data_IF_033442145122
#
_entry.id   IF_033442145122
#
_cell.length_a   1.000
_cell.length_b   1.000
_cell.length_c   1.000
_cell.angle_alpha   90.00
_cell.angle_beta   90.00
_cell.angle_gamma   90.00
#
_symmetry.space_group_name_H-M   'P 1'
#
loop_
_entity.id
_entity.type
_entity.pdbx_description
1 polymer ?
#
# COMPACT_ATOMS: atom_id res chain seq x y z
N UNK A 1 15.50 -15.39 15.45
CA UNK A 1 13.82 -15.25 16.46
C UNK A 1 14.44 -13.36 16.15
N UNK A 2 13.47 -12.73 15.92
CA UNK A 2 13.86 -11.12 16.45
C UNK A 2 12.64 -11.12 17.86
N UNK A 3 13.66 -10.58 18.69
CA UNK A 3 12.85 -10.19 20.69
C UNK A 3 12.45 -8.80 20.48
N UNK A 4 11.79 -8.57 21.02
CA UNK A 4 11.72 -7.07 21.48
C UNK A 4 11.10 -7.23 22.58
N UNK A 5 11.85 -5.91 23.39
CA UNK A 5 11.95 -5.77 24.99
C UNK A 5 11.29 -4.36 24.76
N UNK A 6 10.77 -4.51 26.56
CA UNK A 6 9.97 -3.15 26.57
C UNK A 6 10.17 -3.36 28.77
N UNK A 7 10.62 -2.25 28.96
CA UNK A 7 10.26 -2.19 31.22
C UNK A 7 9.38 -1.16 31.19
N UNK A 8 8.73 -1.65 32.23
CA UNK A 8 7.76 -0.45 32.79
C UNK A 8 8.58 0.94 34.05
N UNK A 9 9.88 0.60 33.84
CA UNK A 9 10.73 1.78 34.42
C UNK A 9 10.90 3.25 33.57
N UNK A 10 10.22 2.70 31.98
CA UNK A 10 10.64 3.55 30.90
C UNK A 10 9.57 4.52 30.73
N UNK A 11 8.74 4.10 29.81
CA UNK A 11 7.54 3.83 29.30
C UNK A 11 5.94 3.75 29.32
N UNK A 12 6.20 2.75 29.99
CA UNK A 12 4.92 2.17 30.08
C UNK A 12 3.85 2.30 31.47
N UNK A 13 3.17 2.89 31.50
CA UNK A 13 2.15 3.30 33.10
C UNK A 13 1.17 1.85 33.27
N UNK A 14 1.05 0.91 32.24
CA UNK A 14 0.14 -0.28 32.58
C UNK A 14 0.64 -1.57 31.57
N UNK A 15 -0.07 -2.77 32.10
CA UNK A 15 0.38 -3.94 30.99
C UNK A 15 0.05 -3.96 29.80
N UNK A 16 -1.19 -2.91 29.24
CA UNK A 16 -1.20 -3.22 27.52
C UNK A 16 -0.27 -2.21 27.26
N UNK A 17 -0.02 -0.89 27.64
CA UNK A 17 1.35 -0.14 27.15
C UNK A 17 2.43 -0.78 26.64
N UNK A 18 3.13 -1.82 28.01
CA UNK A 18 4.19 -2.49 27.89
C UNK A 18 4.03 -3.84 26.74
N UNK A 19 3.19 -3.96 26.62
CA UNK A 19 2.88 -5.04 25.38
C UNK A 19 3.18 -4.73 24.17
N UNK A 20 2.50 -3.56 23.89
CA UNK A 20 2.10 -2.48 22.77
C UNK A 20 3.53 -2.27 22.58
N UNK A 21 4.53 -1.81 23.37
CA UNK A 21 6.14 -1.38 23.25
C UNK A 21 6.89 -2.77 22.50
N UNK A 22 6.89 -3.52 23.40
CA UNK A 22 7.38 -4.71 23.26
C UNK A 22 7.19 -5.14 21.94
N UNK A 23 6.17 -5.35 20.80
CA UNK A 23 6.04 -5.72 19.47
C UNK A 23 6.15 -4.76 18.86
N UNK A 24 6.54 -2.94 19.82
CA UNK A 24 7.05 -2.12 18.71
C UNK A 24 8.76 -2.76 18.13
N UNK A 25 9.52 -3.03 19.47
CA UNK A 25 10.64 -3.55 20.06
C UNK A 25 10.81 -4.55 18.70
N UNK A 26 9.94 -5.25 18.62
CA UNK A 26 10.20 -6.57 17.90
C UNK A 26 9.90 -6.37 16.59
N UNK A 27 8.89 -5.45 16.31
CA UNK A 27 9.19 -4.73 14.42
C UNK A 27 10.41 -4.35 14.18
N UNK A 28 11.15 -3.38 15.17
CA UNK A 28 12.35 -2.96 15.32
C UNK A 28 13.11 -3.77 14.97
N UNK A 29 13.27 -5.14 15.75
CA UNK A 29 14.52 -6.04 15.54
C UNK A 29 14.55 -6.93 13.91
N UNK A 30 12.75 -6.91 13.67
CA UNK A 30 12.99 -7.63 12.42
C UNK A 30 13.28 -6.50 11.20
N UNK A 31 13.27 -5.31 11.11
CA UNK A 31 13.70 -4.56 10.17
C UNK A 31 15.18 -4.49 10.18
N UNK A 32 15.66 -4.79 11.64
CA UNK A 32 17.34 -4.42 11.27
C UNK A 32 18.19 -5.97 10.72
N UNK A 33 17.17 -7.08 9.87
CA UNK A 33 17.62 -8.16 9.59
C UNK A 33 17.10 -9.09 10.60
N UNK A 34 16.13 -9.27 11.33
CA UNK A 34 16.26 -10.59 12.30
C UNK A 34 17.12 -10.65 12.90
N UNK A 35 16.72 -11.86 13.58
CA UNK A 35 17.93 -12.73 14.24
C UNK A 35 18.41 -11.89 15.61
N UNK A 36 18.01 -11.07 15.94
CA UNK A 36 18.37 -9.68 16.65
C UNK A 36 17.68 -9.91 17.86
N UNK A 37 17.81 -8.70 18.84
CA UNK A 37 16.58 -8.08 19.65
C UNK A 37 16.84 -6.88 19.70
N UNK A 38 15.79 -5.89 20.21
CA UNK A 38 15.79 -4.47 19.87
C UNK A 38 14.88 -3.80 21.46
N UNK A 39 15.20 -3.30 22.12
CA UNK A 39 14.87 -2.64 23.62
C UNK A 39 14.34 -1.28 22.71
N UNK A 40 12.87 -1.19 23.64
CA UNK A 40 12.17 0.02 23.60
C UNK A 40 13.06 1.43 23.87
N UNK A 41 12.75 2.28 23.98
CA UNK A 41 13.20 3.73 24.27
C UNK A 41 12.14 4.60 23.44
N UNK A 42 11.32 5.38 24.34
CA UNK A 42 10.59 6.26 24.01
C UNK A 42 11.27 7.38 22.97
N UNK A 43 12.65 8.00 23.43
CA UNK A 43 13.19 9.32 22.73
C UNK A 43 13.58 8.32 21.17
N UNK A 44 14.11 7.36 21.07
CA UNK A 44 14.45 6.53 19.75
C UNK A 44 13.34 6.22 18.85
N UNK A 45 12.04 6.03 19.66
CA UNK A 45 10.86 5.68 18.60
C UNK A 45 10.02 7.22 18.17
N UNK A 46 10.39 8.17 18.99
CA UNK A 46 9.59 9.12 18.95
C UNK A 46 10.12 10.17 17.49
N UNK A 47 11.77 10.54 17.80
CA UNK A 47 12.95 10.95 17.14
C UNK A 47 12.84 10.39 15.33
N UNK A 48 12.81 9.03 15.43
CA UNK A 48 12.89 8.06 14.11
C UNK A 48 11.77 7.98 13.81
N UNK A 49 10.59 8.25 14.28
CA UNK A 49 9.24 7.52 13.56
C UNK A 49 8.64 9.33 12.93
N UNK A 50 8.95 10.32 13.50
CA UNK A 50 8.29 11.58 13.08
C UNK A 50 8.99 12.20 11.79
N UNK A 51 10.66 11.95 11.82
CA UNK A 51 11.48 12.19 11.14
C UNK A 51 11.27 11.24 10.02
N UNK A 52 11.25 9.63 10.14
CA UNK A 52 10.99 9.03 9.02
C UNK A 52 10.09 9.39 8.19
N UNK A 53 8.73 9.85 8.59
CA UNK A 53 7.55 9.78 8.31
C UNK A 53 7.44 11.69 7.72
N UNK A 54 8.21 12.54 8.01
CA UNK A 54 8.60 13.91 7.48
C UNK A 54 9.54 13.99 6.62
N UNK A 55 10.19 12.70 6.28
CA UNK A 55 11.23 12.15 5.14
C UNK A 55 10.62 11.64 4.11
N UNK A 56 9.80 10.72 4.25
CA UNK A 56 8.36 10.01 3.78
C UNK A 56 7.73 10.47 3.38
N UNK A 57 7.19 11.91 3.56
CA UNK A 57 5.94 12.64 3.00
C UNK A 57 6.91 13.66 2.62
N UNK A 58 8.05 13.96 1.49
CA UNK A 58 8.53 14.40 0.85
C UNK A 58 9.02 13.32 -0.25
N UNK A 59 9.90 12.31 -0.02
CA UNK A 59 9.82 11.16 -1.15
C UNK A 59 8.85 10.90 -1.47
N UNK A 60 7.59 10.81 -1.10
CA UNK A 60 6.32 9.93 -1.88
C UNK A 60 5.43 10.89 -2.36
N UNK A 61 5.89 12.61 -2.11
CA UNK A 61 5.65 13.69 -3.57
C UNK A 61 6.66 13.60 -4.57
N UNK A 62 7.62 12.95 -4.25
CA UNK A 62 8.67 12.33 -5.77
C UNK A 62 8.20 11.22 -6.23
N UNK A 63 7.65 10.57 -5.75
CA UNK A 63 7.89 9.09 -5.87
C UNK A 63 6.83 9.10 -7.09
N UNK A 64 5.43 10.03 -7.79
CA UNK A 64 4.51 9.58 -8.31
C UNK A 64 5.36 10.32 -9.38
N UNK A 65 6.11 11.34 -9.32
CA UNK A 65 6.33 11.99 -10.85
C UNK A 65 7.80 11.01 -11.28
N UNK A 66 8.47 10.20 -9.89
CA UNK A 66 9.43 9.50 -10.92
C UNK A 66 9.50 8.11 -10.80
N UNK A 67 8.23 7.75 -11.14
CA UNK A 67 7.91 5.92 -11.43
C UNK A 67 8.39 5.22 -10.44
N UNK A 68 8.42 5.75 -8.95
CA UNK A 68 8.94 4.50 -8.03
C UNK A 68 7.81 3.67 -7.77
N UNK A 69 6.28 3.94 -8.10
CA UNK A 69 5.44 2.88 -7.65
C UNK A 69 5.47 1.57 -9.13
N UNK A 70 5.28 0.48 -8.38
CA UNK A 70 4.29 -0.89 -9.17
C UNK A 70 3.62 -1.39 -9.13
N UNK A 71 2.65 -2.20 -9.53
CA UNK A 71 1.39 -2.91 -9.54
C UNK A 71 1.69 -4.49 -9.51
N UNK A 72 1.88 -4.69 -8.16
CA UNK A 72 1.71 -6.49 -8.44
C UNK A 72 0.18 -6.92 -8.64
N UNK A 73 -0.17 -7.92 -9.14
CA UNK A 73 -1.11 -8.36 -9.15
C UNK A 73 -1.41 -10.25 -8.94
N UNK A 74 -2.44 -9.96 -8.00
CA UNK A 74 -2.41 -11.79 -7.18
C UNK A 74 -3.81 -12.15 -8.13
N UNK A 75 -3.89 -13.40 -7.94
CA UNK A 75 -4.59 -14.12 -9.07
C UNK A 75 -5.55 -14.33 -8.05
N UNK A 76 -7.05 -14.13 -8.26
CA UNK A 76 -8.46 -14.66 -7.60
C UNK A 76 -8.85 -16.16 -8.49
N UNK A 77 -8.57 -17.25 -8.22
CA UNK A 77 -8.83 -18.16 -8.62
C UNK A 77 -10.27 -19.15 -8.04
N UNK A 78 -10.84 -19.44 -9.20
CA UNK A 78 -12.00 -20.11 -9.09
C UNK A 78 -11.79 -21.62 -8.30
N UNK A 79 -12.40 -21.97 -7.05
CA UNK A 79 -11.83 -23.07 -6.20
C UNK A 79 -12.00 -24.16 -6.77
N UNK A 80 -13.02 -24.25 -7.43
CA UNK A 80 -13.55 -25.64 -8.28
C UNK A 80 -12.66 -25.98 -9.53
N UNK A 81 -12.62 -25.09 -9.82
CA UNK A 81 -12.09 -25.29 -11.53
C UNK A 81 -10.37 -24.82 -11.50
N UNK A 82 -10.18 -23.73 -10.46
CA UNK A 82 -8.43 -23.85 -10.30
C UNK A 82 -8.21 -22.53 -11.52
N UNK A 83 -8.89 -22.23 -12.32
CA UNK A 83 -9.21 -21.48 -13.19
C UNK A 83 -8.75 -19.76 -12.53
N UNK A 84 -8.06 -19.17 -13.14
CA UNK A 84 -7.74 -17.71 -12.58
C UNK A 84 -8.92 -16.73 -13.81
N UNK A 85 -9.89 -15.63 -12.30
CA UNK A 85 -10.82 -15.26 -12.95
C UNK A 85 -10.92 -13.94 -12.81
N UNK A 86 -9.61 -13.46 -12.35
CA UNK A 86 -9.51 -12.02 -11.98
C UNK A 86 -8.08 -11.64 -11.42
N UNK A 87 -7.65 -10.93 -11.00
CA UNK A 87 -6.60 -10.22 -10.48
C UNK A 87 -7.02 -9.23 -9.43
N UNK A 88 -6.30 -8.76 -8.28
CA UNK A 88 -6.55 -7.64 -7.41
C UNK A 88 -5.17 -7.15 -7.71
N UNK A 89 -4.96 -5.82 -7.97
CA UNK A 89 -3.73 -4.90 -8.18
C UNK A 89 -3.27 -4.10 -6.58
N UNK A 90 -2.36 -5.16 -6.40
CA UNK A 90 -1.69 -4.19 -4.98
C UNK A 90 -0.55 -3.64 -5.36
N UNK A 91 -0.63 -1.76 -5.23
CA UNK A 91 0.32 -1.07 -5.26
C UNK A 91 1.69 -1.48 -4.27
N UNK A 92 2.78 -1.30 -4.82
CA UNK A 92 4.32 -1.44 -3.99
C UNK A 92 4.94 0.14 -4.64
N UNK A 93 5.62 0.15 -3.37
CA UNK A 93 6.19 1.78 -3.38
C UNK A 93 7.87 1.40 -3.75
N UNK A 94 8.92 1.17 -4.85
CA UNK A 94 10.38 0.66 -4.79
C UNK A 94 10.80 2.44 -4.83
N UNK A 95 11.45 1.94 -3.69
CA UNK A 95 12.14 3.08 -2.90
C UNK A 95 13.64 3.49 -2.82
N UNK A 96 14.59 4.05 -3.77
CA UNK A 96 15.86 3.78 -4.50
C UNK A 96 16.38 3.31 -2.97
N UNK A 97 16.99 3.98 -1.97
CA UNK A 97 17.18 3.96 -0.68
C UNK A 97 16.79 2.82 0.23
N UNK A 98 15.51 2.69 0.54
CA UNK A 98 14.77 1.44 1.16
C UNK A 98 14.60 0.18 0.78
N UNK A 99 14.58 0.14 -0.85
CA UNK A 99 13.83 -0.97 -1.17
C UNK A 99 12.33 -0.81 -1.28
N UNK A 100 11.38 -1.87 -1.36
CA UNK A 100 10.05 -1.95 -1.00
C UNK A 100 9.52 -1.50 0.32
N UNK A 101 8.85 -0.46 0.01
CA UNK A 101 8.34 0.00 1.04
C UNK A 101 6.35 0.05 1.32
N UNK A 102 6.09 -1.10 1.68
CA UNK A 102 4.40 -2.12 1.97
C UNK A 102 3.37 -0.93 1.74
N UNK A 103 2.13 -0.75 1.50
CA UNK A 103 1.16 -0.20 1.86
C UNK A 103 0.77 0.51 3.22
N UNK A 104 0.87 -0.58 3.89
CA UNK A 104 0.35 -0.20 5.04
C UNK A 104 1.10 1.32 5.33
N UNK A 105 2.45 1.18 5.38
CA UNK A 105 2.90 2.06 5.78
C UNK A 105 2.82 3.23 5.10
N UNK A 106 3.14 3.79 3.76
CA UNK A 106 2.40 4.97 3.00
C UNK A 106 1.23 5.14 2.60
N UNK A 107 0.08 4.85 2.89
CA UNK A 107 -1.27 4.70 2.46
C UNK A 107 -1.92 5.38 3.27
N UNK A 108 -1.12 5.47 4.43
CA UNK A 108 -1.75 6.30 5.55
C UNK A 108 -0.98 7.70 5.79
N UNK A 109 0.11 7.63 4.80
CA UNK A 109 0.73 9.10 5.00
C UNK A 109 -0.05 9.61 4.05
N UNK A 110 -0.45 9.12 2.88
CA UNK A 110 -0.83 9.73 1.49
C UNK A 110 -2.06 10.20 1.73
N UNK A 111 -3.14 9.52 2.49
CA UNK A 111 -4.32 10.09 2.78
C UNK A 111 -3.97 11.00 3.83
N UNK A 112 -3.38 11.44 4.26
CA UNK A 112 -3.36 12.19 5.38
C UNK A 112 -2.66 13.75 4.93
N UNK A 113 -1.98 13.45 3.97
CA UNK A 113 -1.33 14.43 3.13
C UNK A 113 -2.10 14.91 1.73
N UNK A 114 -3.30 14.05 1.35
CA UNK A 114 -3.85 14.20 0.14
C UNK A 114 -3.25 13.34 -0.94
N UNK A 115 -2.21 13.01 -0.47
CA UNK A 115 -1.35 12.38 -1.97
C UNK A 115 -1.97 11.05 -2.63
N UNK A 116 -2.78 10.80 -1.13
CA UNK A 116 -3.46 9.49 -2.12
C UNK A 116 -4.14 9.81 -3.46
N UNK A 117 -4.84 10.67 -3.56
CA UNK A 117 -5.40 10.74 -4.65
C UNK A 117 -4.67 10.57 -5.83
N UNK A 118 -3.85 11.49 -6.34
CA UNK A 118 -2.83 11.05 -7.81
C UNK A 118 -2.11 9.52 -7.27
N UNK A 119 -1.77 9.33 -6.18
CA UNK A 119 -1.58 7.44 -6.65
C UNK A 119 -2.73 6.89 -7.00
N UNK A 120 -3.81 6.59 -6.63
CA UNK A 120 -4.86 6.19 -6.87
C UNK A 120 -5.70 6.50 -8.22
N UNK A 121 -5.16 7.65 -9.00
CA UNK A 121 -5.21 8.30 -10.14
C UNK A 121 -4.48 7.23 -10.74
N UNK A 122 -3.20 7.22 -10.78
CA UNK A 122 -2.47 6.51 -11.29
C UNK A 122 -2.19 4.65 -11.49
N UNK A 123 -2.87 4.68 -10.13
CA UNK A 123 -2.98 2.77 -9.96
C UNK A 123 -4.01 2.51 -10.95
N UNK A 124 -5.63 3.38 -10.79
CA UNK A 124 -6.66 2.83 -11.92
C UNK A 124 -6.39 2.63 -13.19
N UNK A 125 -5.64 4.10 -13.66
CA UNK A 125 -5.31 4.18 -14.98
C UNK A 125 -4.22 2.81 -15.11
N UNK A 126 -3.29 2.88 -14.76
CA UNK A 126 -2.00 1.86 -14.81
C UNK A 126 -2.64 0.15 -14.92
N UNK A 127 -3.39 0.01 -13.96
CA UNK A 127 -4.31 -1.64 -13.73
C UNK A 127 -5.34 -1.74 -15.11
N UNK A 128 -5.92 -0.84 -15.64
CA UNK A 128 -6.86 -0.92 -16.32
C UNK A 128 -5.86 -0.73 -18.25
N UNK A 129 -5.00 -0.46 -17.66
CA UNK A 129 -4.17 -0.70 -18.72
C UNK A 129 -3.22 -2.12 -19.21
N UNK A 130 -2.80 -2.51 -17.77
CA UNK A 130 -2.17 -3.75 -17.99
C UNK A 130 -2.93 -4.72 -18.17
N UNK A 131 -4.23 -4.84 -17.47
CA UNK A 131 -5.23 -5.96 -17.62
C UNK A 131 -5.77 -6.08 -19.47
N UNK A 132 -6.03 -4.81 -19.75
CA UNK A 132 -6.86 -4.82 -20.87
C UNK A 132 -5.38 -4.83 -22.22
N UNK A 133 -4.14 -4.71 -21.68
CA UNK A 133 -2.92 -5.65 -22.73
C UNK A 133 -2.98 -6.97 -22.62
N UNK A 134 -2.54 -7.60 -21.13
CA UNK A 134 -2.85 -9.13 -20.75
C UNK A 134 -4.05 -9.53 -21.80
N UNK A 135 -5.05 -9.17 -21.75
CA UNK A 135 -6.26 -9.83 -22.19
C UNK A 135 -6.26 -9.89 -23.39
N UNK A 136 -5.62 -9.11 -23.99
CA UNK A 136 -5.66 -8.98 -26.00
C UNK A 136 -4.26 -9.96 -25.98
N UNK A 137 -3.57 -9.47 -25.57
CA UNK A 137 -2.24 -10.74 -25.64
C UNK A 137 -2.58 -11.93 -25.44
N UNK A 138 -3.03 -12.46 -24.59
CA UNK A 138 -3.29 -13.67 -24.39
C UNK A 138 -5.03 -14.52 -25.00
N UNK A 139 -5.66 -13.52 -25.26
CA UNK A 139 -7.14 -13.68 -25.87
C UNK A 139 -7.84 -14.65 -24.38
N UNK A 140 -7.19 -13.33 -23.57
CA UNK A 140 -8.15 -14.01 -22.00
C UNK A 140 -9.15 -12.67 -21.95
N UNK A 141 -10.17 -13.16 -20.82
CA UNK A 141 -10.72 -12.10 -20.39
C UNK A 141 -11.22 -12.00 -18.98
N UNK A 142 -9.73 -11.64 -18.28
CA UNK A 142 -9.63 -11.55 -16.80
C UNK A 142 -9.99 -10.44 -16.50
N UNK A 143 -10.65 -10.09 -14.99
CA UNK A 143 -10.92 -9.01 -14.35
C UNK A 143 -10.26 -8.44 -13.19
N UNK A 144 -9.80 -6.89 -13.25
CA UNK A 144 -8.92 -6.37 -12.27
C UNK A 144 -9.93 -5.74 -11.03
N UNK A 145 -9.71 -6.19 -10.01
CA UNK A 145 -10.01 -5.28 -8.44
C UNK A 145 -8.97 -4.06 -8.39
N UNK A 146 -9.25 -2.91 -7.93
CA UNK A 146 -8.54 -1.71 -8.00
C UNK A 146 -9.56 -1.47 -6.41
N UNK A 147 -8.22 -1.31 -5.36
CA UNK A 147 -8.57 -0.56 -3.75
C UNK A 147 -8.90 1.08 -4.50
N UNK A 148 -9.74 1.57 -3.74
CA UNK A 148 -9.94 2.90 -3.72
C UNK A 148 -10.05 3.39 -2.23
N UNK A 149 -9.27 4.66 -2.04
CA UNK A 149 -9.83 5.22 -0.68
C UNK A 149 -11.09 5.65 -0.66
N UNK A 150 -11.81 5.78 0.22
CA UNK A 150 -13.01 6.41 1.02
C UNK A 150 -12.62 7.70 0.08
N UNK A 151 -11.40 8.36 0.26
CA UNK A 151 -10.98 10.32 0.00
C UNK A 151 -11.16 10.67 -1.03
N UNK A 152 -10.84 9.17 -2.24
CA UNK A 152 -11.13 9.22 -3.83
C UNK A 152 -12.94 9.26 -4.11
N UNK A 153 -13.13 8.25 -3.37
CA UNK A 153 -14.57 7.50 -3.89
C UNK A 153 -15.49 8.79 -3.28
N UNK A 154 -15.68 9.70 -2.85
CA UNK A 154 -16.49 10.93 -2.11
C UNK A 154 -15.96 11.99 -3.23
N UNK A 155 -15.23 12.23 -4.12
CA UNK A 155 -14.66 13.43 -4.99
C UNK A 155 -16.01 13.01 -6.06
N UNK A 156 -15.95 14.53 -6.51
CA UNK A 156 -17.43 14.59 -7.09
C UNK A 156 -16.73 14.15 -9.22
N UNK A 157 -15.46 14.56 -9.29
CA UNK A 157 -14.56 14.05 -10.28
C UNK A 157 -14.54 12.63 -10.99
N UNK A 158 -14.73 11.52 -9.53
CA UNK A 158 -14.04 10.28 -9.26
C UNK A 158 -14.69 9.72 -10.19
N UNK A 159 -16.15 10.04 -10.95
CA UNK A 159 -16.87 9.04 -12.05
C UNK A 159 -16.18 9.65 -13.66
N UNK A 160 -15.83 10.72 -13.42
CA UNK A 160 -14.81 11.29 -14.97
C UNK A 160 -13.40 10.26 -14.84
N UNK A 161 -12.78 10.17 -13.61
CA UNK A 161 -11.58 9.44 -13.64
C UNK A 161 -11.60 8.18 -14.47
N UNK A 162 -12.39 7.28 -13.61
CA UNK A 162 -12.90 6.38 -13.76
C UNK A 162 -13.18 5.77 -15.20
N UNK A 163 -14.23 6.85 -16.32
CA UNK A 163 -14.25 6.71 -17.45
C UNK A 163 -12.93 7.11 -18.24
N UNK A 164 -12.42 7.39 -17.88
CA UNK A 164 -10.91 8.44 -19.10
C UNK A 164 -10.00 6.98 -18.79
N UNK A 165 -9.73 6.44 -17.67
CA UNK A 165 -9.13 5.75 -17.17
C UNK A 165 -10.13 4.16 -18.13
N UNK A 166 -11.11 3.83 -18.23
CA UNK A 166 -11.54 2.75 -19.20
C UNK A 166 -11.39 2.91 -20.54
N UNK A 167 -11.87 4.07 -20.93
CA UNK A 167 -11.13 4.75 -22.59
C UNK A 167 -10.02 4.89 -22.74
N UNK A 168 -8.95 5.37 -22.05
CA UNK A 168 -7.34 5.16 -22.38
C UNK A 168 -6.60 3.51 -22.83
N UNK A 169 -7.45 3.06 -21.72
CA UNK A 169 -7.34 1.37 -21.55
C UNK A 169 -7.99 0.67 -22.57
N UNK A 170 -9.30 0.83 -22.90
CA UNK A 170 -10.18 -0.14 -24.11
C UNK A 170 -10.42 -0.83 -23.14
N UNK A 171 -10.14 -1.11 -22.00
CA UNK A 171 -10.99 -1.93 -20.80
C UNK A 171 -12.48 -2.32 -20.96
N UNK A 172 -12.82 -3.29 -21.43
CA UNK A 172 -14.82 -3.42 -20.91
C UNK A 172 -14.93 -3.31 -19.66
N UNK A 173 -16.11 -2.26 -19.23
CA UNK A 173 -16.03 -1.63 -17.69
C UNK A 173 -16.86 -3.06 -17.17
N UNK A 174 -17.00 -3.88 -17.41
CA UNK A 174 -17.27 -5.53 -17.02
C UNK A 174 -16.28 -5.57 -16.11
N UNK A 175 -15.16 -5.56 -16.73
CA UNK A 175 -13.83 -6.32 -16.27
C UNK A 175 -13.04 -5.21 -14.89
N UNK A 176 -13.55 -4.19 -14.68
CA UNK A 176 -12.49 -3.86 -13.74
C UNK A 176 -13.87 -3.77 -12.92
N UNK A 177 -13.33 -3.81 -11.47
CA UNK A 177 -13.82 -3.58 -9.65
C UNK A 177 -13.12 -2.85 -8.98
N UNK A 178 -13.99 -2.22 -8.55
CA UNK A 178 -14.09 -1.05 -7.09
C UNK A 178 -13.86 -1.81 -6.16
N UNK A 179 -13.19 -2.01 -5.41
CA UNK A 179 -12.94 -2.10 -3.67
C UNK A 179 -12.64 -1.04 -3.09
N UNK A 180 -13.59 -0.39 -1.90
CA UNK A 180 -13.47 0.58 -1.37
C UNK A 180 -13.12 -0.45 0.39
N UNK A 181 -11.96 0.04 0.80
CA UNK A 181 -11.75 -0.12 2.05
C UNK A 181 -12.49 0.47 2.92
N UNK A 182 -12.80 -0.35 4.10
CA UNK A 182 -13.02 0.67 5.04
C UNK A 182 -11.84 1.36 5.96
N UNK A 183 -11.96 2.60 6.47
CA UNK A 183 -11.12 3.34 7.05
C UNK A 183 -10.94 3.47 8.64
#
# INVERSE_FOLDING_TARGET
>A
ASIGIASTNTSARNSSELLHHSIKAMKQAKKQGRNTWYWYEESNCKNTLENNYAYLRLELMAAVKSQQFELFYQPLVQPLTGNVKGVEALIRWHHPQQGYIFPDVFIPLAERTGQIILISQWVLKKACIDIATFNRLNRSRISVSVNISPLQFGRADFLEELRNALNISQLPPELLKIEITEG
#
